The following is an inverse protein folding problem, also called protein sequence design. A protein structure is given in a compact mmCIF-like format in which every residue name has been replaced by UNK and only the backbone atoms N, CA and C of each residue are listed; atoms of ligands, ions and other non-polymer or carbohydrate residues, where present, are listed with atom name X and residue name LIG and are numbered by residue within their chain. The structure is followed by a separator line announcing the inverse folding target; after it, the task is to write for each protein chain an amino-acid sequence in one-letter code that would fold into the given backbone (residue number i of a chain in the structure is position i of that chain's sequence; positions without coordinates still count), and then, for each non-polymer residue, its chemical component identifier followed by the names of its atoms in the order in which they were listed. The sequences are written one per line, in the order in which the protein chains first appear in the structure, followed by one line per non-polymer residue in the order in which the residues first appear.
data_IF_749364977054
#
_entry.id   IF_749364977054
#
_cell.length_a   1.000
_cell.length_b   1.000
_cell.length_c   1.000
_cell.angle_alpha   90.00
_cell.angle_beta   90.00
_cell.angle_gamma   90.00
#
_symmetry.space_group_name_H-M   'P 1'
#
loop_
_entity.id
_entity.type
_entity.pdbx_description
1 polymer ?
#
# COMPACT_ATOMS: atom_id res chain seq x y z
N UNK A 1 6.34 10.78 -9.99
CA UNK A 1 5.71 9.27 -10.55
C UNK A 1 5.65 8.35 -9.37
N UNK A 2 4.28 8.20 -9.06
CA UNK A 2 4.22 7.21 -7.75
C UNK A 2 4.71 5.49 -8.13
N UNK A 3 5.21 4.94 -7.10
CA UNK A 3 5.51 3.37 -6.88
C UNK A 3 4.19 3.04 -6.99
N UNK A 4 3.99 2.00 -7.85
CA UNK A 4 3.08 1.45 -8.39
C UNK A 4 3.21 -0.13 -8.07
N UNK A 5 2.43 -0.84 -7.19
CA UNK A 5 2.93 -2.29 -6.68
C UNK A 5 1.57 -3.03 -7.10
N UNK A 6 1.70 -4.15 -7.38
CA UNK A 6 0.55 -5.50 -7.33
C UNK A 6 0.44 -5.99 -6.68
N UNK A 7 -0.75 -6.09 -6.26
CA UNK A 7 -1.01 -6.89 -4.51
C UNK A 7 -2.29 -7.25 -4.91
N UNK A 8 -1.99 -8.73 -4.21
CA UNK A 8 -3.67 -9.59 -4.15
C UNK A 8 -4.17 -9.46 -2.96
N UNK A 9 -5.41 -9.00 -3.34
CA UNK A 9 -6.48 -9.22 -2.04
C UNK A 9 -6.60 -10.51 -0.88
N UNK A 10 -6.69 -10.30 0.13
CA UNK A 10 -7.19 -11.20 1.11
C UNK A 10 -8.47 -11.67 0.92
N UNK A 11 -9.35 -11.59 0.00
CA UNK A 11 -10.59 -11.92 -0.65
C UNK A 11 -10.74 -13.41 -0.96
N UNK A 12 -11.92 -14.02 -1.29
CA UNK A 12 -11.94 -15.94 -1.68
C UNK A 12 -11.56 -15.73 -3.10
N UNK A 13 -11.04 -14.55 -4.03
CA UNK A 13 -11.12 -14.79 -5.22
C UNK A 13 -9.72 -14.23 -5.70
N UNK A 14 -8.93 -13.66 -4.77
CA UNK A 14 -7.63 -12.77 -4.18
C UNK A 14 -7.35 -12.18 -5.89
N UNK A 15 -8.14 -11.17 -5.97
CA UNK A 15 -7.86 -9.92 -7.12
C UNK A 15 -6.58 -9.52 -7.38
N UNK A 16 -5.91 -9.36 -7.92
CA UNK A 16 -5.27 -8.62 -8.17
C UNK A 16 -5.11 -7.11 -8.31
N UNK A 17 -4.73 -6.20 -7.31
CA UNK A 17 -4.57 -4.84 -7.20
C UNK A 17 -3.86 -3.91 -7.37
N UNK A 18 -3.94 -3.17 -8.33
CA UNK A 18 -2.89 -2.05 -8.32
C UNK A 18 -2.71 -1.09 -7.31
N UNK A 19 -2.10 -1.11 -6.61
CA UNK A 19 -1.68 0.17 -5.58
C UNK A 19 -0.68 1.05 -5.93
N UNK A 20 -0.64 2.39 -5.86
CA UNK A 20 0.13 3.73 -5.81
C UNK A 20 0.76 3.67 -4.24
N UNK A 21 1.62 3.39 -3.95
CA UNK A 21 2.12 3.12 -3.12
C UNK A 21 2.81 4.60 -2.16
N UNK A 22 2.41 5.41 -2.74
CA UNK A 22 2.85 7.16 -2.31
C UNK A 22 1.45 8.15 -2.43
N UNK A 23 0.66 7.33 -3.04
CA UNK A 23 -0.49 7.82 -3.26
C UNK A 23 -1.34 6.97 -2.06
N UNK A 24 -1.30 5.78 -1.30
CA UNK A 24 -2.19 5.05 -0.21
C UNK A 24 -1.28 5.37 1.11
N UNK A 25 -0.30 6.02 0.89
CA UNK A 25 0.75 6.96 2.49
C UNK A 25 -0.35 8.24 2.47
N UNK A 26 -0.58 8.43 1.47
CA UNK A 26 -0.92 10.24 1.53
C UNK A 26 -2.78 9.90 2.16
N UNK A 27 -3.07 8.82 1.84
CA UNK A 27 -5.04 8.58 1.87
C UNK A 27 -4.92 7.88 3.34
N UNK A 28 -4.06 7.05 3.85
CA UNK A 28 -3.82 6.15 4.89
C UNK A 28 -4.41 7.00 6.30
N UNK A 29 -5.82 6.77 6.68
CA UNK A 29 -6.45 7.37 7.98
C UNK A 29 -5.82 7.04 9.38
N UNK A 30 -4.93 5.92 9.06
CA UNK A 30 -4.19 5.51 10.47
C UNK A 30 -2.90 6.38 10.58
N UNK A 31 -2.34 6.32 9.50
CA UNK A 31 -1.38 7.53 9.74
C UNK A 31 -1.65 8.47 10.32
N UNK A 32 -2.92 8.91 10.05
CA UNK A 32 -3.40 10.41 10.56
C UNK A 32 -3.76 10.11 12.00
N UNK A 33 -3.64 8.77 12.80
CA UNK A 33 -4.42 8.63 14.61
C UNK A 33 -3.32 8.21 15.03
N UNK A 34 -1.93 8.25 14.39
CA UNK A 34 -0.21 7.92 14.95
C UNK A 34 0.09 8.90 14.73
N UNK A 35 0.92 9.90 15.86
CA UNK A 35 1.62 10.91 15.53
C UNK A 35 2.69 10.04 14.63
N UNK A 36 3.16 9.56 13.62
CA UNK A 36 4.09 9.27 12.98
C UNK A 36 4.50 10.46 12.23
N UNK A 37 5.47 11.15 12.76
CA UNK A 37 6.72 12.10 11.99
C UNK A 37 6.67 11.94 11.04
N UNK A 38 6.75 13.32 9.87
CA UNK A 38 6.32 12.97 8.59
C UNK A 38 7.47 12.36 7.74
N UNK A 39 8.54 11.70 8.37
CA UNK A 39 9.56 10.87 7.75
C UNK A 39 8.99 9.41 8.04
N UNK A 40 8.33 8.62 8.52
CA UNK A 40 7.95 7.28 8.52
C UNK A 40 7.26 6.93 7.80
N UNK A 41 7.85 5.51 6.99
CA UNK A 41 6.27 4.63 6.14
C UNK A 41 5.93 3.59 7.29
N UNK A 42 4.48 3.57 7.61
CA UNK A 42 3.69 3.05 8.01
C UNK A 42 4.35 1.56 7.95
N UNK A 43 3.80 1.19 9.13
CA UNK A 43 4.15 -0.27 8.93
C UNK A 43 3.04 -1.21 7.88
N UNK A 44 2.39 -1.15 7.86
CA UNK A 44 1.01 -1.44 7.21
C UNK A 44 0.11 -0.38 6.13
N UNK A 45 -0.19 -0.53 5.49
CA UNK A 45 -1.79 0.10 4.45
C UNK A 45 -2.78 -0.73 4.26
N UNK A 46 -3.86 -0.83 4.80
CA UNK A 46 -5.13 -1.78 4.33
C UNK A 46 -6.26 -0.55 3.51
N UNK A 47 -6.09 -1.52 2.49
CA UNK A 47 -7.16 -0.82 1.32
C UNK A 47 -8.14 -1.39 1.36
N UNK A 48 -9.26 -1.27 0.66
CA UNK A 48 -10.21 -1.92 0.26
C UNK A 48 -9.99 -2.64 -1.23
N UNK A 49 -10.42 -3.72 -1.58
CA UNK A 49 -10.45 -4.38 -3.13
C UNK A 49 -11.28 -3.68 -3.87
N UNK A 50 -10.88 -2.97 -5.13
CA UNK A 50 -11.79 -2.22 -5.43
C UNK A 50 -12.59 -3.54 -6.43
N UNK A 51 -12.34 -4.48 -7.05
CA UNK A 51 -12.94 -6.04 -7.10
C UNK A 51 -14.11 -6.75 -6.41
N UNK A 52 -13.74 -6.18 -5.37
CA UNK A 52 -14.70 -7.15 -3.92
C UNK A 52 -14.79 -6.49 -3.34
N UNK A 53 -15.65 -6.44 -2.45
CA UNK A 53 -16.28 -5.94 -1.44
C UNK A 53 -15.83 -6.51 0.04
N UNK A 54 -15.58 -8.02 -0.14
CA UNK A 54 -15.26 -8.61 1.31
C UNK A 54 -13.51 -8.67 1.23
N UNK A 55 -12.97 -8.72 0.40
CA UNK A 55 -11.70 -8.76 0.12
C UNK A 55 -10.89 -7.18 0.40
N UNK A 56 -9.74 -7.34 1.17
CA UNK A 56 -8.85 -6.04 1.31
C UNK A 56 -7.64 -6.25 0.94
N UNK A 57 -7.03 -5.02 0.55
CA UNK A 57 -5.49 -5.54 -0.02
C UNK A 57 -4.81 -4.68 0.96
N UNK A 58 -3.77 -5.59 1.43
CA UNK A 58 -2.44 -4.93 2.79
C UNK A 58 -1.52 -4.94 2.07
N UNK A 59 -1.02 -3.96 1.81
CA UNK A 59 0.43 -3.65 1.67
C UNK A 59 1.41 -3.34 2.94
N UNK A 60 2.09 -4.01 3.05
CA UNK A 60 3.83 -3.99 4.46
C UNK A 60 4.84 -2.94 3.95
N UNK A 61 5.30 -2.87 5.09
CA UNK A 61 6.35 -1.50 4.67
C UNK A 61 7.34 -2.36 4.12
N UNK A 62 7.48 -3.75 4.01
CA UNK A 62 8.65 -4.37 3.67
C UNK A 62 8.14 -4.42 2.07
N UNK A 63 6.95 -4.43 1.36
CA UNK A 63 6.64 -4.28 -0.19
C UNK A 63 6.91 -2.82 -0.76
N UNK A 64 6.76 -2.04 0.13
CA UNK A 64 6.83 -0.40 0.31
C UNK A 64 8.65 -0.18 -0.48
N UNK A 65 9.35 -0.64 0.56
CA UNK A 65 10.49 -0.80 0.49
C UNK A 65 10.92 -1.22 -0.31
N UNK A 66 10.67 -2.74 -0.76
CA UNK A 66 11.11 -3.39 -1.90
C UNK A 66 10.35 -2.71 -3.02
N UNK A 67 9.63 -1.94 -3.48
CA UNK A 67 9.01 -1.21 -4.33
C UNK A 67 9.93 0.14 -5.05
N UNK A 68 10.43 0.55 -3.67
CA UNK A 68 11.52 1.95 -3.51
C UNK A 68 13.11 1.23 -4.04
N UNK A 69 13.39 -0.30 -3.60
CA UNK A 69 14.62 -0.44 -4.20
C UNK A 69 14.55 -1.24 -5.51
N UNK A 70 13.60 -1.67 -6.16
CA UNK A 70 13.70 -2.36 -7.73
C UNK A 70 13.51 -0.95 -8.24
N UNK A 71 13.72 0.36 -7.92
CA UNK A 71 13.66 1.32 -9.20
C UNK A 71 14.95 2.13 -9.08
N UNK A 72 16.29 1.64 -8.96
CA UNK A 72 17.10 2.24 -8.58
C UNK A 72 17.62 3.18 -9.55
N UNK A 73 16.45 4.13 -10.71
CA UNK A 73 17.11 4.79 -11.96
C UNK A 73 16.89 5.86 -11.65
N UNK A 74 17.51 6.94 -10.40
CA UNK A 74 17.33 8.29 -11.32
C UNK A 74 18.68 8.94 -10.77
#
# INVERSE_FOLDING_TARGET
MGQIIKVRCNGTIKHVTEVDVDNAMREDPIARQTNLSSSSVPERIVLRCRECADGRVIVTRAMIEQARQQNPSR
#
